data_IF_313051318788
#
_entry.id   IF_313051318788
#
_cell.length_a   1.000
_cell.length_b   1.000
_cell.length_c   1.000
_cell.angle_alpha   90.00
_cell.angle_beta   90.00
_cell.angle_gamma   90.00
#
_symmetry.space_group_name_H-M   'P 1'
#
loop_
_entity.id
_entity.type
_entity.pdbx_description
1 polymer ?
#
# COMPACT_ATOMS: atom_id res chain seq x y z
N UNK A 1 21.08 17.90 29.13
CA UNK A 1 21.74 19.45 29.46
C UNK A 1 20.44 21.00 28.74
N UNK A 2 19.57 20.30 28.41
CA UNK A 2 18.23 21.41 27.97
C UNK A 2 17.63 21.62 29.48
N UNK A 3 18.14 21.42 30.85
CA UNK A 3 17.45 21.47 31.96
C UNK A 3 18.16 22.37 32.70
N UNK A 4 19.54 22.40 32.16
CA UNK A 4 20.81 23.22 33.42
C UNK A 4 20.85 24.71 32.22
N UNK A 5 20.58 25.32 31.81
CA UNK A 5 20.46 26.68 30.87
C UNK A 5 19.28 27.50 31.44
N UNK A 6 18.31 27.35 31.70
CA UNK A 6 16.93 27.74 32.35
C UNK A 6 17.31 29.05 33.07
N UNK A 7 17.78 28.52 33.98
CA UNK A 7 18.67 29.70 35.23
C UNK A 7 19.20 31.13 34.45
N UNK A 8 19.16 31.08 33.17
CA UNK A 8 20.18 32.31 33.11
C UNK A 8 19.96 32.67 31.43
N UNK A 9 18.18 32.91 31.12
CA UNK A 9 17.89 33.60 30.22
C UNK A 9 16.34 34.61 30.55
N UNK A 10 16.40 35.84 29.46
CA UNK A 10 15.47 36.51 30.02
C UNK A 10 13.85 35.90 29.90
N UNK A 11 13.38 36.29 30.79
CA UNK A 11 11.71 35.63 30.13
C UNK A 11 10.90 35.57 28.80
N UNK A 12 11.11 36.14 27.88
CA UNK A 12 10.91 36.17 26.95
C UNK A 12 11.55 35.80 25.71
N UNK A 13 12.95 34.82 26.05
CA UNK A 13 13.53 34.11 25.57
C UNK A 13 13.28 32.92 25.79
N UNK A 14 12.96 32.65 26.93
CA UNK A 14 12.60 31.15 27.88
C UNK A 14 11.04 31.25 27.06
N UNK A 15 10.20 32.05 26.97
CA UNK A 15 8.82 31.44 26.54
C UNK A 15 8.98 31.48 24.83
N UNK A 16 9.60 32.24 24.20
CA UNK A 16 10.07 32.14 22.91
C UNK A 16 10.30 30.70 22.16
N UNK A 17 11.45 30.10 22.90
CA UNK A 17 11.81 28.66 23.28
C UNK A 17 10.80 27.54 23.51
N UNK A 18 9.79 27.84 24.19
CA UNK A 18 9.42 27.05 24.76
C UNK A 18 8.07 26.40 23.33
N UNK A 19 7.73 27.96 22.81
CA UNK A 19 7.11 28.02 21.59
C UNK A 19 7.62 27.38 20.81
N UNK A 20 8.54 27.73 20.53
CA UNK A 20 9.43 26.78 19.09
C UNK A 20 9.68 25.84 19.46
N UNK A 21 9.33 25.02 20.88
CA UNK A 21 9.26 23.69 20.68
C UNK A 21 8.15 22.93 20.69
N UNK A 22 7.38 23.75 21.19
CA UNK A 22 5.90 23.00 20.98
C UNK A 22 5.37 23.12 19.29
N UNK A 23 5.89 24.17 19.04
CA UNK A 23 5.14 24.11 17.78
C UNK A 23 6.19 23.12 16.81
N UNK A 24 7.83 22.75 16.72
CA UNK A 24 7.96 21.70 16.59
C UNK A 24 7.69 20.14 16.84
N UNK A 25 7.15 19.79 17.69
CA UNK A 25 6.47 19.30 18.25
C UNK A 25 5.39 18.16 17.68
N UNK A 26 4.25 19.94 17.11
CA UNK A 26 3.50 19.61 16.82
C UNK A 26 3.86 19.29 15.34
N UNK A 27 4.76 20.09 14.56
CA UNK A 27 4.89 19.65 13.27
C UNK A 27 6.05 18.53 12.99
N UNK A 28 6.60 17.63 13.66
CA UNK A 28 6.92 16.43 13.79
C UNK A 28 5.70 15.24 13.92
N UNK A 29 4.84 15.51 14.97
CA UNK A 29 3.67 14.71 15.34
C UNK A 29 3.12 14.53 13.43
N UNK A 30 2.52 15.55 12.89
CA UNK A 30 2.07 16.03 11.18
C UNK A 30 2.68 15.30 10.38
N UNK A 31 3.86 15.38 10.56
CA UNK A 31 4.85 14.88 9.60
C UNK A 31 4.96 13.71 9.52
N UNK A 32 4.94 12.88 11.04
CA UNK A 32 4.63 11.59 10.76
C UNK A 32 3.61 10.66 10.18
N UNK A 33 1.92 11.19 10.70
CA UNK A 33 0.85 11.03 9.89
C UNK A 33 1.53 11.15 8.53
N UNK A 34 1.66 11.97 8.14
CA UNK A 34 1.84 12.51 6.28
C UNK A 34 2.96 11.64 5.60
N UNK A 35 3.73 11.68 6.90
CA UNK A 35 4.73 9.84 6.26
C UNK A 35 3.57 8.34 6.02
N UNK A 36 2.84 8.12 6.92
CA UNK A 36 2.64 6.90 6.95
C UNK A 36 1.36 7.13 5.89
N UNK A 37 0.88 7.91 5.58
CA UNK A 37 -0.37 7.97 4.58
C UNK A 37 0.67 7.73 3.34
N UNK A 38 1.46 9.14 2.71
CA UNK A 38 2.20 8.89 1.55
C UNK A 38 2.72 7.89 1.51
N UNK A 39 3.63 6.57 2.23
CA UNK A 39 3.68 5.49 2.09
C UNK A 39 2.66 4.72 1.66
N UNK A 40 1.42 4.80 2.40
CA UNK A 40 0.26 3.52 2.64
C UNK A 40 -0.17 3.93 0.38
N UNK A 41 -0.26 5.32 0.54
CA UNK A 41 -0.75 5.54 -1.41
C UNK A 41 0.26 5.40 -2.13
N UNK A 42 1.73 5.66 -2.02
CA UNK A 42 2.47 4.98 -3.09
C UNK A 42 2.66 3.55 -3.30
N UNK A 43 2.39 2.92 -1.90
CA UNK A 43 2.15 1.30 -2.74
C UNK A 43 0.66 1.00 -2.83
N UNK A 44 -0.17 1.50 -2.49
CA UNK A 44 -1.51 1.52 -3.49
C UNK A 44 -1.03 1.26 -4.82
N UNK A 45 -0.21 2.88 -5.22
CA UNK A 45 -0.59 2.99 -6.36
C UNK A 45 0.52 2.64 -7.66
N UNK A 46 1.84 1.64 -6.82
CA UNK A 46 2.72 0.71 -7.24
C UNK A 46 2.03 -0.42 -7.68
N UNK A 47 1.03 -0.81 -6.75
CA UNK A 47 0.47 -2.06 -6.84
C UNK A 47 -0.70 -2.13 -7.84
N UNK A 48 -1.22 -1.18 -8.13
CA UNK A 48 -2.33 -1.22 -8.80
C UNK A 48 -2.23 -1.25 -10.43
N UNK A 49 -1.03 -0.71 -11.27
CA UNK A 49 -0.44 -1.25 -12.57
C UNK A 49 -0.37 -2.98 -12.17
N UNK A 50 0.06 -3.11 -11.14
CA UNK A 50 0.23 -4.69 -11.12
C UNK A 50 -0.59 -5.67 -11.54
N UNK A 51 -1.82 -5.55 -10.65
CA UNK A 51 -3.25 -5.69 -10.87
C UNK A 51 -3.88 -5.51 -11.81
N UNK A 52 -3.58 -4.18 -12.52
CA UNK A 52 -4.40 -4.43 -13.98
C UNK A 52 -3.68 -5.03 -15.11
N UNK A 53 -2.15 -5.11 -14.94
CA UNK A 53 -1.74 -6.10 -16.07
C UNK A 53 -1.86 -7.68 -15.59
N UNK A 54 -2.28 -8.18 -14.73
CA UNK A 54 -2.69 -9.43 -14.39
C UNK A 54 -4.29 -9.65 -14.84
N UNK A 55 -5.22 -8.48 -14.24
CA UNK A 55 -6.63 -9.11 -14.73
C UNK A 55 -6.84 -8.52 -16.71
N UNK A 56 -5.92 -8.11 -17.20
CA UNK A 56 -5.83 -8.23 -18.53
C UNK A 56 -5.17 -8.91 -19.44
N UNK A 57 -4.26 -10.12 -18.31
CA UNK A 57 -3.26 -10.64 -18.84
C UNK A 57 -4.60 -12.10 -18.82
N UNK A 58 -5.38 -11.80 -17.85
CA UNK A 58 -6.32 -13.16 -17.38
C UNK A 58 -7.45 -12.89 -18.61
N UNK A 59 -7.75 -11.73 -18.52
CA UNK A 59 -9.11 -11.59 -19.58
C UNK A 59 -8.42 -12.14 -21.20
N UNK A 60 -7.45 -11.61 -21.66
CA UNK A 60 -6.40 -12.27 -22.91
C UNK A 60 -6.47 -13.80 -22.32
N UNK A 61 -5.70 -14.70 -21.48
CA UNK A 61 -6.14 -15.72 -21.41
C UNK A 61 -7.30 -16.40 -21.54
N UNK A 62 -8.07 -16.43 -21.09
CA UNK A 62 -9.62 -16.66 -20.89
C UNK A 62 -10.21 -16.21 -22.41
N UNK A 63 -10.19 -15.32 -22.90
CA UNK A 63 -10.27 -15.14 -24.20
C UNK A 63 -9.78 -15.75 -25.22
N UNK A 64 -8.56 -15.88 -25.71
CA UNK A 64 -7.95 -17.06 -26.26
C UNK A 64 -8.01 -18.69 -26.15
N UNK A 65 -8.61 -19.26 -25.11
CA UNK A 65 -8.68 -20.17 -24.90
C UNK A 65 -10.25 -20.17 -24.59
N UNK A 66 -11.35 -19.60 -25.32
CA UNK A 66 -12.98 -19.53 -24.98
C UNK A 66 -13.31 -19.75 -23.73
N UNK A 67 -13.23 -19.67 -22.50
CA UNK A 67 -13.42 -19.43 -21.48
C UNK A 67 -14.63 -18.29 -21.03
N UNK A 68 -15.51 -18.25 -20.26
CA UNK A 68 -16.91 -17.23 -20.72
C UNK A 68 -16.68 -16.47 -18.84
N UNK A 69 -15.97 -17.61 -17.91
CA UNK A 69 -16.32 -17.00 -16.64
C UNK A 69 -14.28 -17.68 -16.28
N UNK A 70 -13.69 -17.21 -15.33
CA UNK A 70 -12.61 -17.31 -14.82
C UNK A 70 -12.61 -17.02 -13.35
N UNK A 71 -12.23 -17.98 -12.08
CA UNK A 71 -12.73 -17.47 -10.60
C UNK A 71 -11.55 -17.56 -10.16
N UNK A 72 -11.22 -16.58 -8.99
CA UNK A 72 -10.20 -16.63 -8.21
C UNK A 72 -10.44 -17.81 -7.11
N UNK A 73 -9.88 -18.86 -6.83
CA UNK A 73 -10.04 -19.80 -5.91
C UNK A 73 -9.39 -19.05 -4.61
N UNK A 74 -8.35 -18.35 -4.44
CA UNK A 74 -7.69 -17.87 -3.31
C UNK A 74 -8.78 -17.19 -2.65
N UNK A 75 -9.04 -16.21 -3.61
CA UNK A 75 -9.89 -15.35 -3.22
C UNK A 75 -11.42 -15.03 -2.87
N UNK A 76 -12.02 -16.42 -3.52
CA UNK A 76 -13.31 -16.83 -3.51
C UNK A 76 -13.67 -18.13 -2.72
N UNK A 77 -14.38 -17.81 -1.69
CA UNK A 77 -15.00 -19.29 -1.72
C UNK A 77 -16.10 -19.82 -2.16
N UNK A 78 -15.47 -21.17 -3.09
CA UNK A 78 -16.19 -22.17 -4.09
C UNK A 78 -16.65 -22.89 -3.31
N UNK A 79 -18.38 -23.58 -2.96
CA UNK A 79 -18.31 -24.57 -2.12
C UNK A 79 -18.08 -26.19 -3.16
N UNK A 80 -17.43 -26.12 -4.23
CA UNK A 80 -17.60 -27.00 -4.78
C UNK A 80 -16.59 -26.45 -6.59
N UNK A 81 -15.99 -27.77 -6.92
CA UNK A 81 -15.22 -27.32 -8.15
C UNK A 81 -14.92 -28.65 -8.57
N UNK A 82 -15.45 -29.36 -9.48
CA UNK A 82 -15.66 -30.32 -10.37
C UNK A 82 -13.91 -30.21 -11.14
N UNK A 83 -12.62 -30.61 -10.75
CA UNK A 83 -11.55 -30.62 -11.12
C UNK A 83 -11.18 -31.33 -12.59
N UNK A 84 -11.83 -32.12 -12.87
CA UNK A 84 -11.94 -32.77 -14.03
C UNK A 84 -12.58 -31.82 -14.90
N UNK A 85 -13.56 -31.28 -14.85
CA UNK A 85 -14.48 -30.29 -15.90
C UNK A 85 -13.64 -29.04 -16.16
N UNK A 86 -13.15 -28.19 -15.21
CA UNK A 86 -12.56 -27.17 -14.93
C UNK A 86 -10.91 -27.07 -15.37
N UNK A 87 -10.29 -26.36 -15.58
CA UNK A 87 -8.96 -25.66 -15.90
C UNK A 87 -8.48 -24.81 -15.36
N UNK A 88 -7.32 -24.96 -14.74
CA UNK A 88 -6.54 -23.92 -13.95
C UNK A 88 -5.79 -23.29 -15.43
N UNK A 89 -6.16 -22.18 -15.24
CA UNK A 89 -5.22 -20.74 -16.21
C UNK A 89 -3.79 -20.29 -15.45
N UNK A 90 -3.43 -21.18 -14.36
CA UNK A 90 -2.45 -19.90 -13.76
C UNK A 90 -1.32 -20.23 -13.81
N UNK A 91 -0.99 -21.54 -14.99
CA UNK A 91 0.15 -21.72 -15.48
C UNK A 91 0.48 -21.05 -17.20
N UNK A 92 -1.17 -20.85 -17.73
CA UNK A 92 -1.49 -19.94 -18.72
C UNK A 92 -1.08 -18.58 -18.26
N UNK A 93 -1.14 -18.08 -17.39
CA UNK A 93 -1.73 -16.55 -16.99
C UNK A 93 -0.15 -16.41 -16.66
N UNK A 94 0.93 -16.77 -16.08
CA UNK A 94 2.24 -16.93 -15.67
C UNK A 94 3.10 -16.95 -16.80
N UNK A 95 2.90 -17.41 -17.45
CA UNK A 95 2.87 -17.62 -19.00
C UNK A 95 3.11 -16.79 -19.73
N UNK A 96 1.96 -16.44 -19.94
CA UNK A 96 1.84 -15.00 -20.42
C UNK A 96 2.33 -13.57 -20.01
N UNK A 97 2.45 -13.59 -18.88
CA UNK A 97 3.38 -12.75 -17.72
C UNK A 97 4.51 -12.48 -17.71
N UNK A 98 5.29 -13.70 -18.32
CA UNK A 98 6.56 -13.77 -18.19
C UNK A 98 7.30 -14.52 -17.16
N UNK A 99 6.42 -14.43 -16.16
CA UNK A 99 6.87 -15.06 -15.25
C UNK A 99 6.77 -16.85 -14.61
#
# INVERSE_FOLDING_TARGET
EFQQTVDSLPQNIAERRQRELQDMAQRQEQFQQEAYETMQNAQNELMMPIYKKLDETIQEVGKSQGFIYIFDIARTAIPYINTAQSTDLTSSVKSKLGI
#
